data_IF_091082625225
#
_entry.id   IF_091082625225
#
_cell.length_a   1.000
_cell.length_b   1.000
_cell.length_c   1.000
_cell.angle_alpha   90.00
_cell.angle_beta   90.00
_cell.angle_gamma   90.00
#
_symmetry.space_group_name_H-M   'P 1'
#
loop_
_entity.id
_entity.type
_entity.pdbx_description
1 polymer ?
#
# COMPACT_ATOMS: atom_id res chain seq x y z
N UNK A 1 -24.08 -68.59 -20.99
CA UNK A 1 -23.02 -67.30 -20.47
C UNK A 1 -23.32 -65.59 -20.32
N UNK A 2 -24.17 -65.02 -19.53
CA UNK A 2 -24.60 -63.66 -20.23
C UNK A 2 -23.79 -62.80 -19.58
N UNK A 3 -23.07 -61.94 -20.12
CA UNK A 3 -22.04 -60.64 -19.56
C UNK A 3 -23.07 -59.35 -19.24
N UNK A 4 -23.37 -59.35 -18.10
CA UNK A 4 -23.83 -57.98 -17.72
C UNK A 4 -22.98 -56.79 -17.46
N UNK A 5 -23.01 -55.99 -18.51
CA UNK A 5 -22.09 -54.42 -18.25
C UNK A 5 -22.94 -53.73 -17.76
N UNK A 6 -22.72 -53.05 -16.70
CA UNK A 6 -22.67 -52.43 -15.59
C UNK A 6 -22.53 -50.96 -16.72
N UNK A 7 -22.85 -50.14 -16.91
CA UNK A 7 -23.03 -48.63 -16.84
C UNK A 7 -22.81 -47.92 -15.91
N UNK A 8 -21.27 -47.18 -15.38
CA UNK A 8 -21.80 -46.22 -14.34
C UNK A 8 -21.76 -45.06 -14.53
N UNK A 9 -22.97 -44.36 -14.58
CA UNK A 9 -23.18 -43.42 -15.03
C UNK A 9 -22.42 -42.11 -13.58
N UNK A 10 -21.25 -41.68 -14.23
CA UNK A 10 -20.67 -40.85 -13.77
C UNK A 10 -21.68 -39.61 -13.80
N UNK A 11 -22.36 -39.06 -12.59
CA UNK A 11 -23.30 -37.55 -12.55
C UNK A 11 -22.09 -36.53 -12.44
N UNK A 12 -21.24 -35.63 -13.01
CA UNK A 12 -20.74 -34.78 -12.93
C UNK A 12 -21.74 -33.72 -12.40
N UNK A 13 -21.50 -33.50 -11.18
CA UNK A 13 -22.34 -32.26 -10.70
C UNK A 13 -21.61 -31.41 -10.81
N UNK A 14 -22.09 -30.88 -11.89
CA UNK A 14 -21.94 -29.36 -12.67
C UNK A 14 -22.04 -28.16 -11.08
N UNK A 15 -20.77 -28.18 -10.54
CA UNK A 15 -20.64 -27.21 -9.18
C UNK A 15 -20.95 -25.65 -10.15
N UNK A 16 -22.27 -24.83 -10.35
CA UNK A 16 -22.57 -23.79 -10.91
C UNK A 16 -21.60 -22.79 -10.47
N UNK A 17 -20.50 -22.39 -11.05
CA UNK A 17 -20.21 -21.01 -10.50
C UNK A 17 -20.68 -19.82 -10.14
N UNK A 18 -22.07 -19.68 -10.09
CA UNK A 18 -22.66 -18.57 -9.76
C UNK A 18 -23.24 -18.77 -8.54
N UNK A 19 -22.08 -19.07 -7.43
CA UNK A 19 -21.48 -18.81 -6.00
C UNK A 19 -20.74 -18.50 -5.81
N UNK A 20 -19.70 -17.98 -6.48
CA UNK A 20 -18.46 -17.86 -6.29
C UNK A 20 -18.22 -16.21 -6.96
N UNK A 21 -17.88 -15.40 -6.58
CA UNK A 21 -17.52 -14.10 -7.42
C UNK A 21 -16.91 -14.06 -8.76
N UNK A 22 -16.72 -12.77 -9.60
CA UNK A 22 -15.83 -13.05 -10.50
C UNK A 22 -14.71 -13.80 -9.88
N UNK A 23 -14.22 -14.40 -11.58
CA UNK A 23 -12.62 -14.80 -11.02
C UNK A 23 -11.66 -13.61 -10.21
N UNK A 24 -10.48 -14.03 -10.08
CA UNK A 24 -9.64 -12.79 -10.13
C UNK A 24 -9.54 -12.17 -10.99
N UNK A 25 -8.68 -10.96 -11.49
CA UNK A 25 -8.05 -10.27 -12.40
C UNK A 25 -6.84 -11.18 -12.44
N UNK A 26 -6.00 -10.78 -13.87
CA UNK A 26 -4.92 -11.05 -13.99
C UNK A 26 -4.01 -10.40 -13.03
N UNK A 27 -3.73 -9.30 -12.60
CA UNK A 27 -3.15 -8.53 -10.99
C UNK A 27 -3.32 -9.14 -9.85
N UNK A 28 -5.09 -9.81 -9.67
CA UNK A 28 -4.77 -10.24 -8.66
C UNK A 28 -4.40 -11.28 -8.53
N UNK A 29 -4.46 -12.41 -9.49
CA UNK A 29 -3.69 -13.42 -9.41
C UNK A 29 -2.03 -13.35 -9.79
N UNK A 30 -1.45 -12.26 -9.92
CA UNK A 30 0.30 -12.12 -9.99
C UNK A 30 0.13 -11.71 -8.45
N UNK A 31 -0.44 -11.26 -7.95
CA UNK A 31 -0.66 -10.71 -6.31
C UNK A 31 -0.78 -11.66 -5.33
N UNK A 32 -1.23 -12.19 -5.72
CA UNK A 32 -1.29 -14.27 -5.44
C UNK A 32 -0.51 -14.93 -5.21
N UNK A 33 0.24 -15.05 -6.60
CA UNK A 33 1.28 -15.54 -6.40
C UNK A 33 2.36 -14.82 -5.97
N UNK A 34 2.54 -13.33 -5.92
CA UNK A 34 3.69 -12.96 -4.98
C UNK A 34 3.12 -12.97 -3.56
N UNK A 35 2.25 -13.04 -3.35
CA UNK A 35 2.09 -13.90 -1.30
C UNK A 35 2.27 -14.57 -1.33
N UNK A 36 2.97 -16.09 -1.95
CA UNK A 36 3.32 -17.32 -1.95
C UNK A 36 4.89 -17.23 -1.94
N UNK A 37 5.65 -15.85 -2.48
CA UNK A 37 7.00 -15.71 -2.45
C UNK A 37 7.27 -16.14 -1.13
N UNK A 38 8.92 -17.11 -1.50
CA UNK A 38 10.16 -17.30 0.14
C UNK A 38 10.66 -16.25 0.33
N UNK A 39 10.35 -14.91 0.15
CA UNK A 39 11.34 -13.99 1.18
C UNK A 39 10.29 -13.41 1.55
N UNK A 40 9.01 -13.65 1.69
CA UNK A 40 8.22 -13.22 3.25
C UNK A 40 7.75 -13.95 3.74
N UNK A 41 7.72 -13.54 5.15
CA UNK A 41 7.72 -14.84 6.30
C UNK A 41 6.36 -14.70 7.08
N UNK A 42 5.89 -16.14 7.49
CA UNK A 42 4.92 -16.43 8.24
C UNK A 42 3.99 -15.15 8.56
N UNK A 43 4.66 -14.85 9.46
CA UNK A 43 3.94 -13.13 10.06
C UNK A 43 3.87 -12.10 9.24
N UNK A 44 4.16 -12.28 8.09
CA UNK A 44 4.30 -11.02 6.61
C UNK A 44 2.72 -12.05 6.22
N UNK A 45 2.63 -13.01 6.12
CA UNK A 45 1.46 -13.70 5.18
C UNK A 45 0.23 -13.60 5.90
N UNK A 46 0.56 -13.50 7.86
CA UNK A 46 -0.59 -13.74 8.47
C UNK A 46 -1.63 -12.32 8.59
N UNK A 47 -1.15 -11.74 7.76
CA UNK A 47 -1.27 -9.59 7.90
C UNK A 47 -1.97 -9.88 6.78
N UNK A 48 -1.91 -10.55 5.70
CA UNK A 48 -2.47 -10.32 4.22
C UNK A 48 -4.27 -10.39 4.34
N UNK A 49 -4.81 -11.28 5.19
CA UNK A 49 -6.31 -11.03 5.11
C UNK A 49 -6.64 -9.48 6.03
N UNK A 50 -5.85 -8.68 6.31
CA UNK A 50 -5.98 -7.34 7.06
C UNK A 50 -5.53 -6.66 5.90
N UNK A 51 -5.00 -6.91 4.99
CA UNK A 51 -4.28 -5.53 4.64
C UNK A 51 -4.86 -6.22 3.01
N UNK A 52 -5.62 -6.86 2.61
CA UNK A 52 -6.31 -7.63 1.52
C UNK A 52 -5.34 -6.80 0.01
N UNK A 53 -3.53 -7.36 -0.43
CA UNK A 53 -2.92 -6.56 -1.24
C UNK A 53 -3.76 -6.81 -2.53
N UNK A 54 -4.03 -7.67 -2.85
CA UNK A 54 -5.11 -8.03 -4.02
C UNK A 54 -6.05 -7.04 -4.77
N UNK A 55 -6.62 -6.61 -3.78
CA UNK A 55 -7.56 -6.05 -3.43
C UNK A 55 -6.95 -4.49 -3.76
N UNK A 56 -6.57 -4.08 -3.00
CA UNK A 56 -5.29 -3.08 -2.21
C UNK A 56 -5.26 -2.40 -3.93
N UNK A 57 -4.01 -3.62 -4.56
CA UNK A 57 -3.46 -2.99 -5.63
C UNK A 57 -4.43 -2.73 -7.21
N UNK A 58 -6.03 -3.61 -6.66
CA UNK A 58 -5.64 -3.17 -8.33
C UNK A 58 -7.48 -2.14 -7.85
N UNK A 59 -7.62 -1.67 -6.51
CA UNK A 59 -8.04 -0.63 -6.70
C UNK A 59 -7.46 1.16 -6.69
N UNK A 60 -5.77 0.39 -6.50
CA UNK A 60 -4.92 1.72 -7.52
C UNK A 60 -4.68 1.58 -8.26
N UNK A 61 -5.26 0.62 -9.40
CA UNK A 61 -4.80 0.61 -10.86
C UNK A 61 -3.18 0.19 -10.98
N UNK A 62 -2.92 -0.49 -10.21
CA UNK A 62 -1.02 -1.16 -10.59
C UNK A 62 -1.32 -1.62 -11.86
N UNK A 63 -0.44 -1.67 -12.89
CA UNK A 63 0.19 -2.70 -13.90
C UNK A 63 1.12 -3.17 -13.99
N UNK A 64 1.80 -3.80 -14.62
CA UNK A 64 3.18 -4.72 -14.13
C UNK A 64 4.09 -3.95 -14.85
N UNK A 65 3.54 -3.09 -15.65
CA UNK A 65 4.91 -2.15 -16.79
C UNK A 65 5.40 -0.83 -16.17
N UNK A 66 3.85 -0.70 -15.15
CA UNK A 66 4.71 0.56 -14.28
C UNK A 66 5.73 0.92 -13.38
N UNK A 67 6.43 2.44 -13.60
CA UNK A 67 7.32 2.84 -12.58
C UNK A 67 6.52 3.13 -11.38
N UNK A 68 6.99 2.22 -10.02
CA UNK A 68 6.68 2.56 -8.92
C UNK A 68 7.24 3.15 -8.04
N UNK A 69 6.73 4.36 -7.30
CA UNK A 69 7.64 4.85 -5.89
C UNK A 69 6.71 4.24 -4.76
N UNK A 70 7.25 3.61 -4.00
CA UNK A 70 6.95 3.34 -2.68
C UNK A 70 7.21 4.07 -1.75
N UNK A 71 6.74 4.92 -0.82
CA UNK A 71 7.25 5.64 0.04
C UNK A 71 7.33 5.31 1.34
N UNK A 72 8.49 4.98 2.00
CA UNK A 72 8.79 4.74 3.51
C UNK A 72 8.80 3.01 3.75
N UNK A 73 9.29 2.10 3.25
CA UNK A 73 8.68 1.05 3.03
C UNK A 73 8.88 0.23 4.37
N UNK A 74 9.43 0.60 5.59
CA UNK A 74 9.55 -0.14 6.82
C UNK A 74 10.48 -1.48 6.43
N UNK A 75 10.22 -2.57 7.29
CA UNK A 75 10.29 -3.92 6.91
C UNK A 75 10.23 -4.77 5.31
N UNK A 76 9.90 -3.40 4.45
CA UNK A 76 9.40 -4.02 3.16
C UNK A 76 7.76 -4.93 2.60
N UNK A 77 7.01 -4.87 3.63
CA UNK A 77 5.71 -5.87 3.46
C UNK A 77 5.29 -5.54 2.06
N UNK A 78 5.01 -3.84 1.61
CA UNK A 78 4.50 -4.02 0.39
C UNK A 78 5.58 -4.22 -0.89
N UNK A 79 6.79 -4.09 -0.63
CA UNK A 79 7.83 -3.90 -1.16
C UNK A 79 8.29 -5.68 -2.13
N UNK A 80 8.04 -6.30 -1.11
CA UNK A 80 8.16 -7.76 -1.10
C UNK A 80 6.74 -8.36 -2.24
N UNK A 81 6.14 -7.88 -2.06
CA UNK A 81 4.33 -7.88 -3.38
C UNK A 81 4.73 -7.26 -4.55
N UNK A 82 5.49 -5.56 -4.73
CA UNK A 82 5.50 -4.71 -5.60
C UNK A 82 6.97 -5.71 -6.40
N UNK A 83 7.89 -5.63 -6.01
CA UNK A 83 9.16 -5.73 -6.55
C UNK A 83 9.15 -7.05 -7.53
N UNK A 84 8.60 -8.49 -7.40
CA UNK A 84 8.55 -9.51 -7.90
C UNK A 84 7.37 -8.92 -9.10
N UNK A 85 6.08 -8.22 -9.04
CA UNK A 85 5.11 -7.33 -10.07
C UNK A 85 5.58 -7.15 -10.73
N UNK A 86 6.81 -6.21 -10.68
CA UNK A 86 7.36 -4.93 -11.63
C UNK A 86 8.65 -5.64 -12.16
N UNK A 87 9.09 -6.18 -11.86
CA UNK A 87 10.76 -6.61 -12.36
C UNK A 87 10.92 -6.82 -13.78
N UNK A 88 9.98 -7.32 -14.44
CA UNK A 88 10.50 -8.06 -15.63
C UNK A 88 10.30 -6.49 -16.80
N UNK A 89 9.14 -5.96 -16.93
CA UNK A 89 8.47 -4.54 -17.42
C UNK A 89 8.35 -3.33 -17.06
N UNK A 90 8.53 -3.32 -15.68
CA UNK A 90 8.25 -2.08 -14.45
C UNK A 90 9.25 -1.59 -13.40
N UNK A 91 9.38 -0.95 -12.96
CA UNK A 91 10.68 -0.37 -12.06
C UNK A 91 10.05 -0.12 -10.99
N UNK A 92 10.41 -0.21 -9.48
CA UNK A 92 9.71 -0.06 -8.02
C UNK A 92 11.24 0.74 -7.41
N UNK A 93 10.99 1.87 -6.98
CA UNK A 93 11.65 2.56 -6.59
C UNK A 93 11.20 2.42 -5.33
N UNK A 94 12.00 2.45 -4.38
CA UNK A 94 11.78 2.57 -2.67
C UNK A 94 12.35 4.14 -2.47
N UNK A 95 11.78 4.78 -0.94
CA UNK A 95 12.30 5.86 -0.44
C UNK A 95 12.51 5.39 0.83
N UNK A 96 13.82 6.10 1.04
CA UNK A 96 14.41 5.95 1.82
C UNK A 96 15.09 7.06 3.31
N UNK A 97 14.79 7.05 4.66
CA UNK A 97 14.99 8.23 5.45
C UNK A 97 16.24 8.83 5.82
N UNK A 98 17.48 8.14 4.98
CA UNK A 98 18.81 7.78 4.87
C UNK A 98 19.48 7.20 6.32
N UNK A 99 21.02 7.52 6.26
CA UNK A 99 21.78 6.22 6.99
C UNK A 99 21.34 6.63 8.71
N UNK A 100 20.82 8.20 9.05
CA UNK A 100 21.04 8.85 10.34
C UNK A 100 19.70 7.87 10.95
N UNK A 101 18.62 7.34 10.08
CA UNK A 101 17.33 7.06 10.65
C UNK A 101 17.43 5.32 10.67
N UNK A 102 18.55 4.50 10.55
CA UNK A 102 18.24 3.48 10.69
C UNK A 102 17.91 2.87 12.25
N UNK A 103 16.87 2.17 12.16
CA UNK A 103 16.49 1.42 13.74
C UNK A 103 15.98 0.19 12.88
N UNK A 104 15.90 -0.65 13.16
CA UNK A 104 15.54 -1.95 13.45
C UNK A 104 13.89 -2.29 12.55
N UNK A 105 13.43 -0.84 12.91
CA UNK A 105 12.09 -0.65 11.81
C UNK A 105 12.08 -0.60 10.16
N UNK A 106 13.27 -0.08 10.23
CA UNK A 106 14.06 0.20 8.76
C UNK A 106 15.14 -0.72 8.08
N UNK A 107 14.50 -1.81 7.27
CA UNK A 107 15.38 -2.90 6.79
C UNK A 107 15.86 -1.42 5.33
N UNK A 108 17.11 -1.66 5.10
CA UNK A 108 17.75 -1.85 4.00
C UNK A 108 17.13 -2.43 2.94
N UNK A 109 15.92 -2.34 1.89
CA UNK A 109 15.15 -3.19 1.24
C UNK A 109 15.82 -3.91 0.25
N UNK A 110 16.76 -2.69 -0.01
CA UNK A 110 17.67 -3.65 -1.32
C UNK A 110 18.45 -4.49 -1.06
N UNK A 111 18.88 -4.12 0.45
CA UNK A 111 19.93 -5.47 0.95
C UNK A 111 19.28 -6.71 0.83
N UNK A 112 18.24 -6.95 0.83
CA UNK A 112 16.87 -8.49 1.47
C UNK A 112 17.13 -8.96 -0.60
N UNK A 113 17.84 -10.36 -0.04
CA UNK A 113 17.14 -11.59 -1.21
C UNK A 113 16.25 -11.26 -1.84
N UNK A 114 16.62 -11.49 -3.52
CA UNK A 114 15.42 -11.45 -4.02
C UNK A 114 14.61 -9.48 -4.78
N UNK A 115 15.28 -8.78 -3.66
CA UNK A 115 15.31 -7.35 -4.03
C UNK A 115 16.03 -6.60 -4.53
N UNK A 116 17.06 -6.98 -5.40
CA UNK A 116 18.65 -6.39 -5.39
C UNK A 116 18.07 -5.73 -6.51
N UNK A 117 17.15 -5.41 -7.45
CA UNK A 117 16.72 -4.50 -8.63
C UNK A 117 15.86 -3.26 -7.90
N UNK A 118 15.65 -3.26 -6.98
CA UNK A 118 14.66 -2.17 -6.04
C UNK A 118 15.48 -0.89 -6.01
N UNK A 119 15.31 -0.04 -6.88
CA UNK A 119 16.08 1.50 -6.67
C UNK A 119 15.83 2.06 -5.35
N UNK A 120 16.80 2.38 -4.20
CA UNK A 120 16.54 3.67 -3.23
C UNK A 120 16.85 4.67 -3.80
N UNK A 121 15.61 5.99 -3.40
CA UNK A 121 15.69 7.25 -3.34
C UNK A 121 16.30 7.49 -2.27
N UNK A 122 16.88 8.54 -1.95
CA UNK A 122 17.64 9.26 -0.55
C UNK A 122 16.33 10.19 -0.25
N UNK A 123 15.63 10.29 0.73
CA UNK A 123 14.63 11.20 0.68
C UNK A 123 14.77 12.20 1.35
N UNK A 124 16.16 12.48 1.87
CA UNK A 124 16.66 14.16 2.35
C UNK A 124 16.05 13.92 3.58
N UNK A 125 15.14 12.83 4.27
CA UNK A 125 14.34 13.04 5.23
C UNK A 125 15.00 13.57 6.38
N UNK A 126 14.31 14.01 7.38
CA UNK A 126 15.20 14.38 9.17
C UNK A 126 14.05 14.09 9.82
N UNK A 127 14.13 13.56 10.75
CA UNK A 127 13.43 12.81 12.15
C UNK A 127 14.00 13.64 13.32
N UNK A 128 13.54 14.23 14.58
CA UNK A 128 14.07 14.89 15.49
C UNK A 128 14.45 12.96 16.06
N UNK A 129 15.56 12.78 16.88
CA UNK A 129 15.49 12.11 17.77
C UNK A 129 14.23 11.87 18.60
N UNK A 130 13.34 10.75 18.58
CA UNK A 130 12.58 10.80 19.63
C UNK A 130 11.04 11.98 19.42
N UNK A 131 11.23 12.47 18.01
CA UNK A 131 10.11 12.91 17.70
C UNK A 131 9.06 12.11 16.78
N UNK A 132 8.05 12.66 16.38
CA UNK A 132 7.15 11.75 15.30
C UNK A 132 7.72 12.41 14.22
N UNK A 133 7.82 13.56 13.86
CA UNK A 133 7.68 14.57 12.75
C UNK A 133 8.97 14.23 12.06
N UNK A 134 8.75 13.47 10.83
CA UNK A 134 9.52 13.49 9.24
C UNK A 134 9.56 14.51 8.29
N UNK A 135 10.79 14.77 8.46
CA UNK A 135 10.43 15.75 6.93
C UNK A 135 11.20 15.70 5.78
N UNK A 136 10.44 15.86 4.91
CA UNK A 136 10.75 15.38 3.17
C UNK A 136 11.42 16.60 2.82
N UNK A 137 12.64 16.44 1.93
CA UNK A 137 13.16 17.24 1.93
C UNK A 137 13.37 17.43 0.06
N UNK A 138 12.44 18.06 -0.92
CA UNK A 138 13.02 18.40 -1.95
C UNK A 138 12.60 17.32 -3.25
N UNK A 139 13.02 17.79 -4.39
CA UNK A 139 12.10 16.38 -5.16
C UNK A 139 13.39 15.52 -5.06
N UNK A 140 12.47 14.43 -5.58
CA UNK A 140 13.28 12.80 -5.74
C UNK A 140 14.22 13.00 -7.02
N UNK A 141 15.23 12.74 -7.00
CA UNK A 141 15.63 12.60 -8.51
C UNK A 141 15.91 11.34 -9.38
N UNK A 142 14.46 11.58 -9.58
CA UNK A 142 14.33 10.03 -10.37
C UNK A 142 13.41 10.73 -12.11
N UNK A 143 13.62 9.77 -12.86
CA UNK A 143 12.97 9.59 -13.93
C UNK A 143 11.09 9.78 -13.53
N UNK A 144 10.10 10.50 -14.30
CA UNK A 144 8.88 10.83 -14.28
C UNK A 144 8.07 9.01 -13.96
N UNK A 145 7.73 8.92 -12.72
CA UNK A 145 7.01 7.82 -12.48
C UNK A 145 5.39 7.67 -12.64
N UNK A 146 4.95 6.41 -12.80
CA UNK A 146 3.08 6.43 -13.14
C UNK A 146 2.68 6.17 -12.12
N UNK A 147 2.92 5.82 -10.91
CA UNK A 147 2.56 5.63 -9.75
C UNK A 147 3.20 5.84 -8.54
N UNK A 148 2.71 6.98 -7.23
CA UNK A 148 2.81 6.79 -6.23
C UNK A 148 2.54 6.42 -4.90
N UNK A 149 3.00 5.07 -4.13
CA UNK A 149 1.99 4.40 -3.08
C UNK A 149 2.73 4.73 -1.56
N UNK A 150 1.75 4.96 -0.71
CA UNK A 150 2.14 5.23 0.67
C UNK A 150 0.91 4.23 1.13
N UNK A 151 1.79 3.61 1.98
CA UNK A 151 0.65 2.36 3.28
C UNK A 151 1.41 2.79 4.60
N UNK A 152 0.38 3.56 5.61
CA UNK A 152 0.25 3.91 6.76
C UNK A 152 1.48 4.29 7.32
N UNK A 153 2.01 5.41 6.62
CA UNK A 153 3.05 5.98 7.07
C UNK A 153 2.33 7.54 7.34
N UNK A 154 1.34 8.00 6.47
CA UNK A 154 1.01 9.48 6.63
C UNK A 154 0.42 10.13 8.06
N UNK A 155 0.06 9.42 8.41
CA UNK A 155 -0.23 9.74 10.13
C UNK A 155 1.05 9.90 10.89
N UNK A 156 2.60 10.07 10.43
CA UNK A 156 3.61 10.10 10.82
C UNK A 156 4.13 11.33 10.73
N UNK A 157 3.83 11.84 9.97
CA UNK A 157 4.23 13.53 9.23
C UNK A 157 3.53 14.27 9.96
N UNK A 158 4.08 15.57 10.09
CA UNK A 158 3.91 16.61 10.36
C UNK A 158 3.18 17.24 9.14
N UNK A 159 2.85 18.44 9.81
CA UNK A 159 1.33 19.50 8.13
C UNK A 159 2.43 19.81 7.14
N UNK A 160 3.37 20.27 7.69
CA UNK A 160 4.72 20.40 6.25
C UNK A 160 5.74 19.39 6.02
N UNK A 161 5.82 18.45 6.17
CA UNK A 161 5.85 16.86 6.15
C UNK A 161 5.44 15.95 5.03
N UNK A 162 3.81 16.44 5.37
CA UNK A 162 2.80 16.13 4.37
C UNK A 162 2.64 17.06 3.17
N UNK A 163 2.74 18.25 3.07
CA UNK A 163 3.15 19.51 2.11
C UNK A 163 4.04 18.91 0.94
N UNK A 164 5.02 18.34 2.12
CA UNK A 164 6.14 17.93 1.01
C UNK A 164 6.54 17.04 0.57
N UNK A 165 6.03 15.93 1.37
CA UNK A 165 6.07 14.52 0.58
C UNK A 165 4.65 14.82 -0.85
N UNK A 166 3.60 15.77 -0.27
CA UNK A 166 2.82 15.81 -1.46
C UNK A 166 2.97 16.21 -2.83
N UNK A 167 3.89 17.16 -2.72
CA UNK A 167 4.53 17.57 -3.73
C UNK A 167 5.57 16.83 -3.74
N UNK A 168 6.43 16.51 -3.46
CA UNK A 168 7.20 15.34 -3.98
C UNK A 168 7.10 14.20 -5.13
N UNK A 169 5.77 13.75 -4.23
CA UNK A 169 4.87 12.67 -4.94
C UNK A 169 4.66 13.45 -6.48
N UNK A 170 3.46 14.73 -6.68
CA UNK A 170 3.51 15.42 -7.37
C UNK A 170 4.45 15.37 -8.49
N UNK A 171 5.46 16.10 -8.14
CA UNK A 171 6.92 16.15 -8.76
C UNK A 171 7.21 15.47 -9.80
N UNK A 172 7.16 13.87 -8.90
CA UNK A 172 8.13 12.82 -9.78
C UNK A 172 7.03 12.13 -10.40
N UNK A 173 5.06 12.32 -10.33
CA UNK A 173 4.80 11.60 -11.05
C UNK A 173 4.76 12.26 -12.69
N UNK A 174 4.49 11.46 -13.72
CA UNK A 174 4.09 11.84 -15.10
C UNK A 174 2.35 12.92 -15.32
N UNK A 175 2.19 13.72 -16.26
CA UNK A 175 0.54 13.76 -16.32
C UNK A 175 -0.30 12.97 -16.27
N UNK A 176 -1.22 12.50 -15.18
CA UNK A 176 -2.21 11.28 -15.28
C UNK A 176 -1.98 10.33 -14.43
N UNK A 177 -0.46 10.13 -14.14
CA UNK A 177 -0.10 9.37 -12.97
C UNK A 177 -0.89 9.34 -11.71
N UNK A 178 -0.86 8.14 -10.85
CA UNK A 178 -1.48 8.11 -9.51
C UNK A 178 -1.14 8.18 -8.66
N UNK A 179 -1.59 8.50 -7.62
CA UNK A 179 -0.98 8.63 -6.06
C UNK A 179 -2.44 7.92 -5.23
N UNK A 180 -1.76 6.66 -4.81
CA UNK A 180 -2.33 5.45 -3.79
C UNK A 180 -2.03 5.76 -2.02
N UNK A 181 -3.05 5.85 -1.42
CA UNK A 181 -2.54 6.48 0.17
C UNK A 181 -3.32 5.51 0.62
N UNK A 182 -2.94 4.67 1.83
CA UNK A 182 -3.62 4.03 2.82
C UNK A 182 -3.05 4.13 3.97
N UNK A 183 -4.33 4.47 4.87
CA UNK A 183 -3.75 4.77 6.12
C UNK A 183 -5.25 4.23 7.12
N UNK A 184 -4.78 4.85 8.45
CA UNK A 184 -5.74 4.63 9.52
C UNK A 184 -6.44 5.62 9.51
N UNK A 185 -7.63 5.26 9.83
CA UNK A 185 -8.86 6.63 9.64
C UNK A 185 -9.14 6.94 11.18
N UNK A 186 -9.33 7.99 11.45
CA UNK A 186 -9.44 9.01 12.68
C UNK A 186 -11.12 9.72 11.98
N UNK A 187 -11.73 9.98 13.56
CA UNK A 187 -12.78 10.16 13.14
C UNK A 187 -12.92 12.29 12.55
N UNK A 188 -13.58 12.42 11.74
CA UNK A 188 -13.08 13.86 11.06
C UNK A 188 -13.09 14.98 11.74
N UNK A 189 -12.94 15.75 12.12
CA UNK A 189 -12.23 16.83 12.91
C UNK A 189 -11.73 16.59 14.58
N UNK A 190 -11.72 15.30 14.71
CA UNK A 190 -11.09 14.96 15.54
C UNK A 190 -9.86 15.34 16.07
N UNK A 191 -9.10 16.14 16.96
CA UNK A 191 -8.16 16.29 17.76
C UNK A 191 -7.41 15.38 17.72
N UNK A 192 -5.95 15.09 17.36
CA UNK A 192 -4.52 14.60 17.39
C UNK A 192 -4.55 14.47 18.98
N UNK A 193 -4.20 13.26 19.92
CA UNK A 193 -4.00 12.89 21.11
C UNK A 193 -3.35 11.88 21.08
N UNK A 194 -2.90 11.08 22.44
CA UNK A 194 -2.85 10.44 22.73
C UNK A 194 -3.42 9.03 22.93
N UNK A 195 -4.38 9.08 22.84
CA UNK A 195 -5.44 7.63 22.65
C UNK A 195 -5.56 7.54 21.80
N UNK A 196 -5.85 8.25 20.38
CA UNK A 196 -6.37 8.12 19.01
C UNK A 196 -5.12 8.38 18.15
N UNK A 197 -3.50 8.37 18.55
CA UNK A 197 -1.97 8.18 17.94
C UNK A 197 -1.92 7.19 16.60
N UNK A 198 -1.61 7.87 15.61
CA UNK A 198 -1.30 7.06 14.26
C UNK A 198 -2.52 6.68 13.46
N UNK A 199 -3.34 7.87 13.80
CA UNK A 199 -4.43 7.81 12.58
C UNK A 199 -4.30 8.85 12.17
N UNK A 200 -4.95 8.90 10.93
CA UNK A 200 -5.37 10.51 10.29
C UNK A 200 -7.07 10.73 9.82
N UNK A 201 -7.23 11.61 9.75
CA UNK A 201 -8.43 11.82 9.16
C UNK A 201 -8.86 12.19 7.78
N UNK A 202 -9.27 11.33 6.86
CA UNK A 202 -9.27 11.38 5.77
C UNK A 202 -9.38 12.31 4.94
N UNK A 203 -10.44 13.46 5.42
CA UNK A 203 -10.90 14.13 4.89
C UNK A 203 -9.76 15.32 4.53
N UNK A 204 -8.94 15.16 5.60
CA UNK A 204 -7.68 16.20 5.86
C UNK A 204 -7.15 15.78 4.88
N UNK A 205 -6.48 14.27 4.75
CA UNK A 205 -6.07 14.37 3.76
C UNK A 205 -6.36 14.45 2.22
N UNK A 206 -7.75 14.52 2.11
CA UNK A 206 -8.21 14.85 0.78
C UNK A 206 -7.39 15.82 0.26
N UNK A 207 -8.56 16.95 1.43
CA UNK A 207 -7.60 19.00 1.60
C UNK A 207 -6.14 18.75 1.29
N UNK A 208 -5.17 17.92 1.85
CA UNK A 208 -3.76 17.98 1.54
C UNK A 208 -3.26 17.71 0.49
N UNK A 209 -3.66 16.69 0.15
CA UNK A 209 -3.26 16.30 -1.72
C UNK A 209 -3.95 17.40 -2.58
N UNK A 210 -4.88 17.76 -2.56
CA UNK A 210 -5.77 18.83 -3.35
C UNK A 210 -4.91 19.70 -3.59
N UNK A 211 -4.40 20.30 -2.60
CA UNK A 211 -3.84 21.46 -2.06
C UNK A 211 -2.47 21.43 -3.00
N UNK A 212 -1.70 20.17 -3.17
CA UNK A 212 -0.87 20.04 -3.53
C UNK A 212 -1.19 19.60 -5.40
N UNK A 213 -1.65 19.89 -5.89
CA UNK A 213 -2.50 20.05 -7.02
C UNK A 213 -2.91 18.82 -7.61
N UNK A 214 -3.46 17.35 -7.09
CA UNK A 214 -3.96 16.55 -7.37
C UNK A 214 -5.62 16.45 -7.36
N UNK A 215 -5.89 15.54 -8.33
CA UNK A 215 -7.29 15.03 -7.72
C UNK A 215 -7.55 13.97 -7.49
N UNK A 216 -8.82 14.19 -6.42
CA UNK A 216 -9.37 13.20 -6.34
C UNK A 216 -9.97 12.65 -6.92
N UNK A 217 -9.81 11.01 -7.18
CA UNK A 217 -10.10 10.00 -8.35
C UNK A 217 -11.38 9.08 -7.68
N UNK A 218 -10.68 8.17 -6.73
CA UNK A 218 -11.51 7.20 -5.73
C UNK A 218 -11.42 7.26 -4.28
N UNK A 219 -12.26 6.60 -3.76
CA UNK A 219 -12.24 6.45 -2.38
C UNK A 219 -12.60 4.77 -1.98
N UNK A 220 -11.98 3.94 -1.26
CA UNK A 220 -12.01 2.69 -1.08
C UNK A 220 -12.76 2.56 0.51
N UNK A 221 -14.09 1.35 0.30
CA UNK A 221 -14.12 1.02 1.82
C UNK A 221 -13.36 -0.18 2.00
N UNK A 222 -13.11 -0.89 1.14
CA UNK A 222 -11.98 -2.46 0.77
C UNK A 222 -11.52 -2.42 2.66
N UNK A 223 -11.04 -1.87 3.07
CA UNK A 223 -10.33 -2.19 4.55
C UNK A 223 -11.14 -1.53 5.90
N UNK A 224 -12.30 -0.80 5.84
CA UNK A 224 -13.13 -0.62 6.91
C UNK A 224 -13.62 -1.66 7.14
N UNK A 225 -12.89 -1.72 9.15
CA UNK A 225 -13.53 -2.08 9.89
C UNK A 225 -14.77 -1.84 11.10
N UNK A 226 -15.97 -1.91 10.83
CA UNK A 226 -16.76 -1.57 11.50
C UNK A 226 -17.03 -1.43 12.94
N UNK A 227 -16.72 -2.53 13.70
CA UNK A 227 -15.67 -2.80 14.99
C UNK A 227 -15.02 -2.07 15.71
N UNK A 228 -13.94 -1.45 14.45
CA UNK A 228 -13.22 -0.26 15.25
C UNK A 228 -13.57 1.00 15.71
N UNK A 229 -13.57 1.67 16.91
CA UNK A 229 -14.09 2.56 17.46
C UNK A 229 -13.64 3.94 17.12
N UNK A 230 -12.59 3.53 16.08
CA UNK A 230 -11.49 4.97 15.41
C UNK A 230 -11.38 5.97 17.01
N UNK A 231 -11.23 5.41 18.57
CA UNK A 231 -10.88 6.31 19.94
C UNK A 231 -9.30 5.68 20.04
N UNK A 232 -8.66 4.43 19.88
CA UNK A 232 -7.68 3.99 20.26
C UNK A 232 -6.64 3.87 19.70
N UNK A 233 -5.54 4.14 19.98
CA UNK A 233 -4.67 3.88 19.18
C UNK A 233 -4.08 2.84 18.59
N UNK A 234 -3.68 2.43 17.43
CA UNK A 234 -3.40 1.24 16.34
C UNK A 234 -2.58 0.00 17.05
N UNK A 235 -1.61 0.14 17.53
CA UNK A 235 -0.91 -0.92 18.62
C UNK A 235 -1.27 -1.00 19.66
N UNK A 236 -2.76 -0.55 20.02
CA UNK A 236 -3.27 -1.62 21.21
C UNK A 236 -3.73 -2.71 20.83
N UNK A 237 -3.77 -4.19 21.92
CA UNK A 237 -4.04 -5.23 21.40
C UNK A 237 -5.09 -5.38 21.08
N UNK A 238 -6.29 -4.28 21.67
CA UNK A 238 -7.81 -4.24 21.38
C UNK A 238 -7.63 -3.94 19.43
N UNK A 239 -7.05 -3.39 18.97
CA UNK A 239 -7.07 -3.04 17.49
C UNK A 239 -6.33 -3.16 16.64
N UNK A 240 -4.51 -3.38 17.22
CA UNK A 240 -3.88 -4.03 16.60
C UNK A 240 -4.25 -5.38 15.58
N UNK A 241 -4.18 -5.15 14.50
CA UNK A 241 -4.62 -6.01 12.84
C UNK A 241 -6.00 -5.92 12.43
N UNK A 242 -6.57 -5.16 13.56
CA UNK A 242 -8.16 -5.00 13.00
C UNK A 242 -8.67 -3.85 13.15
N UNK A 243 -7.19 -2.37 12.66
CA UNK A 243 -7.64 -0.90 12.89
C UNK A 243 -8.86 -0.76 11.48
N UNK A 244 -9.93 0.01 11.51
CA UNK A 244 -10.36 1.04 10.27
C UNK A 244 -9.40 1.46 9.62
N UNK A 245 -9.19 1.49 8.36
CA UNK A 245 -8.31 2.23 7.46
C UNK A 245 -9.38 2.85 6.02
N UNK A 246 -8.66 3.54 5.73
CA UNK A 246 -8.89 4.31 4.12
C UNK A 246 -7.82 3.68 3.29
N UNK A 247 -8.43 3.94 1.92
CA UNK A 247 -7.94 3.64 0.71
C UNK A 247 -8.24 4.74 0.11
N UNK A 248 -6.77 5.83 -0.98
CA UNK A 248 -7.47 7.13 -1.56
C UNK A 248 -6.75 6.88 -2.83
N UNK A 249 -7.22 7.24 -3.92
CA UNK A 249 -6.72 7.02 -5.21
C UNK A 249 -6.99 8.97 -5.99
N UNK A 250 -5.64 9.39 -6.42
CA UNK A 250 -5.60 10.32 -6.35
C UNK A 250 -4.67 10.30 -8.05
N UNK A 251 -4.86 11.51 -8.41
CA UNK A 251 -4.16 11.38 -10.04
C UNK A 251 -3.58 13.19 -10.34
N UNK A 252 -2.21 13.21 -10.80
CA UNK A 252 -2.06 14.47 -11.24
C UNK A 252 -2.87 14.99 -12.70
N UNK A 253 -3.13 15.95 -13.00
CA UNK A 253 -3.96 16.51 -14.03
C UNK A 253 -3.27 16.08 -15.00
N UNK A 254 -3.60 15.83 -16.39
CA UNK A 254 -2.58 15.70 -17.96
C UNK A 254 -3.46 17.25 -17.85
N UNK A 255 -2.06 17.71 -17.77
CA UNK A 255 -2.31 18.99 -18.76
C UNK A 255 -2.69 19.68 -19.94
#
# INVERSE_FOLDING_TARGET
>A
MRLAFFIVLIVAAGITFAQFGQPPSPLQQAVFEAMQSEIRTDEERARDRNRQPAQVLEFFRLEEDMKVIEILPFSGWYTKLLAPLLKEDGKLYVTHPGPTFYSDAFVDVASLAGLEEVEEIDWGAFGTPGGTAFFASGPWDVEPVDMVLTFRNYHNFSLEARAAVNKSSFDALKPGGLYGIVDHTRRHMEPDNSENRRRVDPVLVIEEVQEAGFMLVDYSTLLRRPDDELRYEVGRPSVTGNSDRFALLFVKPAQ
#
